data_IF_342369335351
#
_entry.id   IF_342369335351
#
_cell.length_a   1.000
_cell.length_b   1.000
_cell.length_c   1.000
_cell.angle_alpha   90.00
_cell.angle_beta   90.00
_cell.angle_gamma   90.00
#
_symmetry.space_group_name_H-M   'P 1'
#
loop_
_entity.id
_entity.type
_entity.pdbx_description
1 polymer ?
#
# COMPACT_ATOMS: atom_id res chain seq x y z
N UNK A 1 -8.29 -6.05 -13.09
CA UNK A 1 -9.17 -5.65 -12.07
C UNK A 1 -9.73 -5.01 -13.42
N UNK A 2 -9.65 -4.01 -13.70
CA UNK A 2 -10.28 -3.22 -14.68
C UNK A 2 -11.27 -4.43 -16.17
N UNK A 3 -10.68 -5.39 -16.33
CA UNK A 3 -11.41 -6.46 -16.93
C UNK A 3 -13.14 -6.80 -16.59
N UNK A 4 -13.19 -6.74 -15.00
CA UNK A 4 -14.63 -7.57 -14.64
C UNK A 4 -15.35 -6.39 -14.37
N UNK A 5 -14.27 -5.12 -14.33
CA UNK A 5 -14.82 -3.68 -13.97
C UNK A 5 -15.45 -3.22 -15.45
N UNK A 6 -17.19 -3.07 -15.44
CA UNK A 6 -17.49 -2.30 -16.37
C UNK A 6 -17.82 -0.61 -16.25
N UNK A 7 -16.42 0.53 -16.04
CA UNK A 7 -16.40 1.62 -15.53
C UNK A 7 -17.08 2.20 -16.46
N UNK A 8 -17.76 3.62 -16.18
CA UNK A 8 -18.28 4.60 -17.09
C UNK A 8 -17.55 5.26 -17.88
N UNK A 9 -17.62 6.04 -18.88
CA UNK A 9 -16.75 6.87 -19.44
C UNK A 9 -16.80 8.22 -18.37
N UNK A 10 -17.14 8.46 -17.83
CA UNK A 10 -16.83 9.45 -16.63
C UNK A 10 -15.87 8.97 -15.41
N UNK A 11 -15.86 7.80 -14.95
CA UNK A 11 -15.36 7.57 -14.10
C UNK A 11 -14.05 6.92 -14.32
N UNK A 12 -13.75 6.31 -15.74
CA UNK A 12 -12.45 6.38 -16.30
C UNK A 12 -11.49 7.29 -16.33
N UNK A 13 -12.81 8.70 -17.12
CA UNK A 13 -12.38 10.64 -17.36
C UNK A 13 -11.22 10.55 -15.37
N UNK A 14 -12.51 10.43 -14.79
CA UNK A 14 -12.06 10.96 -12.98
C UNK A 14 -10.49 9.90 -12.88
N UNK A 15 -10.53 8.39 -12.93
CA UNK A 15 -9.54 7.93 -12.77
C UNK A 15 -7.96 7.90 -13.39
N UNK A 16 -8.08 8.67 -14.61
CA UNK A 16 -6.58 9.04 -15.08
C UNK A 16 -6.56 10.09 -15.02
N UNK A 17 -7.52 11.11 -14.40
CA UNK A 17 -7.05 12.72 -14.16
C UNK A 17 -5.64 13.18 -13.58
N UNK A 18 -5.73 12.06 -12.77
CA UNK A 18 -4.91 12.37 -11.36
C UNK A 18 -5.15 12.81 -10.31
N UNK A 19 -6.33 13.33 -10.37
CA UNK A 19 -6.79 13.57 -9.29
C UNK A 19 -7.03 12.78 -7.69
N UNK A 20 -6.82 13.02 -6.51
CA UNK A 20 -7.04 12.28 -5.32
C UNK A 20 -8.55 11.80 -5.49
N UNK A 21 -8.86 10.24 -5.30
CA UNK A 21 -10.08 10.03 -5.03
C UNK A 21 -10.75 11.14 -3.43
N UNK A 22 -11.57 10.91 -3.77
CA UNK A 22 -12.97 11.73 -3.03
C UNK A 22 -12.79 10.57 -1.94
N UNK A 23 -12.92 10.40 -0.65
CA UNK A 23 -13.37 9.79 0.40
C UNK A 23 -13.84 10.12 1.47
N UNK A 24 -15.03 9.55 2.21
CA UNK A 24 -15.80 9.81 3.23
C UNK A 24 -14.86 9.63 4.72
N UNK A 25 -13.85 9.98 5.75
CA UNK A 25 -13.28 10.07 6.16
C UNK A 25 -13.73 9.78 7.81
N UNK A 26 -14.84 10.61 7.50
CA UNK A 26 -16.15 10.04 9.05
C UNK A 26 -16.48 8.87 9.08
N UNK A 27 -16.03 7.22 8.61
CA UNK A 27 -16.47 6.13 8.29
C UNK A 27 -15.64 5.47 8.66
N UNK A 28 -14.63 6.34 9.05
CA UNK A 28 -13.13 5.42 9.71
C UNK A 28 -13.33 5.27 11.15
N UNK A 29 -13.39 4.38 12.01
CA UNK A 29 -13.90 3.97 13.46
C UNK A 29 -12.12 3.50 13.72
N UNK A 30 -12.07 4.46 14.58
CA UNK A 30 -10.45 3.87 15.76
C UNK A 30 -10.84 3.82 17.12
N UNK A 31 -10.23 2.92 17.87
CA UNK A 31 -10.49 2.52 18.82
C UNK A 31 -9.16 3.32 19.73
N UNK A 32 -9.65 4.40 20.62
CA UNK A 32 -8.48 4.75 21.52
C UNK A 32 -7.24 3.82 22.39
N UNK A 33 -6.31 4.23 22.16
CA UNK A 33 -4.84 3.06 22.81
C UNK A 33 -4.71 2.14 22.06
N UNK A 34 -5.24 2.06 20.66
CA UNK A 34 -4.86 1.20 19.32
C UNK A 34 -3.20 1.82 19.04
N UNK A 35 -2.53 0.27 18.72
CA UNK A 35 -1.31 0.82 17.96
C UNK A 35 -1.62 1.40 16.67
N UNK A 36 -0.96 2.25 15.84
CA UNK A 36 -1.10 3.34 14.76
C UNK A 36 -1.64 2.14 13.62
N UNK A 37 -0.84 1.36 13.36
CA UNK A 37 -1.09 0.13 12.62
C UNK A 37 -2.57 -0.04 12.10
N UNK A 38 -3.09 0.06 13.22
CA UNK A 38 -4.20 -0.30 13.33
C UNK A 38 -5.49 0.68 13.11
N UNK A 39 -5.35 1.71 13.01
CA UNK A 39 -5.70 3.19 12.55
C UNK A 39 -5.82 2.92 10.79
N UNK A 40 -4.30 2.50 10.26
CA UNK A 40 -4.02 2.52 9.11
C UNK A 40 -4.83 1.30 8.88
N UNK A 41 -5.54 0.23 9.20
CA UNK A 41 -5.88 -0.56 8.73
C UNK A 41 -7.47 -0.14 8.35
N UNK A 42 -8.19 0.33 10.00
CA UNK A 42 -9.36 0.96 9.74
C UNK A 42 -9.35 1.80 8.30
N UNK A 43 -8.28 2.60 8.14
CA UNK A 43 -8.17 3.41 6.97
C UNK A 43 -8.14 3.02 5.41
N UNK A 44 -7.58 1.83 5.81
CA UNK A 44 -7.60 1.23 4.47
C UNK A 44 -8.70 0.23 4.06
N UNK A 45 -9.60 -0.26 4.98
CA UNK A 45 -10.88 -0.69 5.31
C UNK A 45 -11.98 0.41 4.20
N UNK A 46 -12.18 1.48 4.82
CA UNK A 46 -12.48 2.40 3.97
C UNK A 46 -12.08 2.78 2.66
N UNK A 47 -10.83 2.87 2.04
CA UNK A 47 -10.28 3.05 1.03
C UNK A 47 -10.81 2.14 0.18
N UNK A 48 -10.95 0.64 0.78
CA UNK A 48 -11.33 -0.35 -0.26
C UNK A 48 -12.79 -0.56 -0.16
N UNK A 49 -13.42 0.13 0.41
CA UNK A 49 -14.94 0.54 -0.03
C UNK A 49 -14.91 1.49 -1.04
N UNK A 50 -14.60 2.58 -0.91
CA UNK A 50 -14.63 3.95 -1.26
C UNK A 50 -14.00 3.99 -2.93
N UNK A 51 -12.79 3.70 -2.88
CA UNK A 51 -12.03 3.76 -3.99
C UNK A 51 -11.68 2.41 -4.87
N UNK A 52 -12.69 1.90 -6.06
CA UNK A 52 -12.56 0.83 -6.83
C UNK A 52 -11.51 0.76 -7.67
N UNK A 53 -11.01 1.77 -8.05
CA UNK A 53 -9.56 1.50 -8.71
C UNK A 53 -8.27 1.05 -7.92
N UNK A 54 -8.52 1.36 -6.48
CA UNK A 54 -7.04 0.93 -5.65
C UNK A 54 -6.95 -0.54 -5.36
N UNK A 55 -5.41 -0.64 -5.41
CA UNK A 55 -4.95 -1.60 -5.12
C UNK A 55 -3.82 -1.78 -4.47
N UNK A 56 -4.15 -2.72 -3.09
CA UNK A 56 -3.13 -3.00 -2.51
C UNK A 56 -2.18 -3.99 -2.11
N UNK A 57 -0.92 -3.76 -1.80
CA UNK A 57 -0.24 -5.13 -1.74
C UNK A 57 0.55 -5.49 -0.57
N UNK A 58 0.76 -6.63 -0.17
CA UNK A 58 1.57 -6.64 0.77
C UNK A 58 2.78 -7.90 0.59
N UNK A 59 4.17 -7.81 1.06
CA UNK A 59 4.71 -9.05 0.86
C UNK A 59 4.81 -10.14 2.20
N UNK A 60 3.87 -10.55 1.72
CA UNK A 60 3.67 -11.81 2.74
C UNK A 60 3.36 -11.84 4.07
N UNK A 61 2.57 -10.10 4.65
CA UNK A 61 2.68 -9.63 6.24
C UNK A 61 1.57 -8.86 6.60
N UNK A 62 0.46 -8.95 5.51
CA UNK A 62 -1.00 -8.55 5.76
C UNK A 62 -1.42 -8.48 6.97
N UNK A 63 -1.12 -9.62 7.57
CA UNK A 63 -2.04 -9.84 8.82
C UNK A 63 -1.25 -9.03 10.40
N UNK A 64 0.41 -8.38 9.76
CA UNK A 64 1.15 -7.83 10.34
C UNK A 64 1.44 -6.64 10.54
N UNK A 65 1.18 -6.18 9.18
CA UNK A 65 1.64 -5.33 8.87
C UNK A 65 0.17 -4.00 8.63
N UNK A 66 -0.72 -4.80 8.79
CA UNK A 66 -1.94 -4.42 9.04
C UNK A 66 -3.03 -3.80 7.39
N UNK A 67 -2.13 -4.38 5.86
CA UNK A 67 -3.14 -4.33 5.27
C UNK A 67 -4.14 -4.87 5.10
N UNK A 68 -3.86 -5.99 5.54
CA UNK A 68 -5.20 -7.57 5.56
C UNK A 68 -6.91 -6.06 6.22
N UNK A 69 -6.46 -5.39 6.39
CA UNK A 69 -8.17 -3.89 6.86
C UNK A 69 -8.59 -3.71 5.26
N UNK A 70 -7.88 -3.73 4.21
CA UNK A 70 -7.73 -3.98 2.97
C UNK A 70 -8.38 -5.02 2.48
N UNK A 71 -7.99 -5.75 2.67
CA UNK A 71 -8.29 -7.88 2.17
C UNK A 71 -9.13 -8.21 2.85
N UNK A 72 -9.56 -7.67 4.06
CA UNK A 72 -10.99 -7.92 4.28
C UNK A 72 -12.39 -7.47 3.63
N UNK A 73 -12.16 -6.47 3.01
CA UNK A 73 -12.97 -5.83 2.14
C UNK A 73 -13.08 -6.10 0.62
N UNK A 74 -11.95 -7.38 -0.01
CA UNK A 74 -11.64 -7.55 -1.00
C UNK A 74 -11.48 -8.35 -1.31
N UNK A 75 -11.29 -8.96 -1.95
CA UNK A 75 -10.23 -10.77 -2.22
C UNK A 75 -8.78 -10.03 -2.78
N UNK A 76 -8.22 -11.58 -3.02
CA UNK A 76 -6.83 -11.29 -3.74
C UNK A 76 -6.91 -11.66 -4.85
N UNK A 77 -5.82 -11.03 -5.79
CA UNK A 77 -5.67 -11.12 -7.13
C UNK A 77 -5.58 -12.85 -7.66
N UNK A 78 -5.39 -13.77 -8.12
CA UNK A 78 -5.28 -14.72 -8.09
C UNK A 78 -4.96 -15.30 -9.47
N UNK A 79 -4.24 -16.18 -10.34
CA UNK A 79 -4.12 -16.81 -11.45
C UNK A 79 -5.26 -16.98 -11.74
N UNK A 80 -6.14 -16.11 -12.58
CA UNK A 80 -6.97 -16.93 -13.88
C UNK A 80 -8.29 -15.83 -12.97
N UNK A 81 -8.32 -15.70 -11.62
CA UNK A 81 -9.07 -14.50 -11.16
C UNK A 81 -8.69 -12.97 -10.48
N UNK A 82 -8.76 -12.21 -12.11
CA UNK A 82 -8.25 -10.70 -11.33
C UNK A 82 -9.62 -9.91 -10.74
N UNK A 83 -10.57 -10.41 -10.06
CA UNK A 83 -11.81 -9.21 -9.60
C UNK A 83 -11.21 -8.95 -8.56
N UNK A 84 -10.29 -9.46 -7.51
CA UNK A 84 -9.56 -8.65 -6.33
C UNK A 84 -8.86 -7.50 -6.63
N UNK A 85 -8.41 -7.02 -5.67
CA UNK A 85 -7.51 -5.80 -5.41
C UNK A 85 -6.77 -5.93 -4.60
N UNK A 86 -6.43 -7.06 -3.74
CA UNK A 86 -5.39 -7.44 -3.30
C UNK A 86 -3.75 -7.81 -3.86
N UNK A 87 -2.94 -8.18 -3.75
CA UNK A 87 -1.53 -8.79 -4.60
C UNK A 87 -1.14 -9.01 -3.70
N UNK A 88 -1.09 -10.51 -3.42
CA UNK A 88 0.15 -11.24 -2.44
C UNK A 88 1.08 -11.24 -3.10
N UNK A 89 2.31 -10.07 -2.54
CA UNK A 89 3.51 -10.21 -3.38
C UNK A 89 4.06 -11.64 -3.00
N UNK A 90 4.43 -12.32 -1.86
CA UNK A 90 5.50 -12.72 -1.00
C UNK A 90 6.35 -12.17 -1.08
N UNK A 91 7.62 -12.71 -0.35
CA UNK A 91 8.74 -11.78 0.25
C UNK A 91 9.36 -11.69 -0.70
N UNK A 92 9.07 -10.08 -1.53
CA UNK A 92 9.57 -9.88 -2.88
C UNK A 92 9.74 -8.29 -2.96
N UNK A 93 9.81 -7.72 -1.76
CA UNK A 93 9.66 -6.03 -1.38
C UNK A 93 9.79 -5.22 -2.58
N UNK A 94 11.11 -6.09 -3.48
CA UNK A 94 11.35 -4.76 -4.64
C UNK A 94 10.46 -4.87 -5.65
N UNK A 95 10.46 -6.29 -6.00
CA UNK A 95 9.00 -6.53 -7.09
C UNK A 95 7.83 -6.13 -6.61
N UNK A 96 7.18 -6.29 -5.52
CA UNK A 96 6.37 -5.44 -5.19
C UNK A 96 6.32 -4.31 -5.53
N UNK A 97 7.20 -3.26 -4.89
CA UNK A 97 7.32 -1.80 -5.28
C UNK A 97 7.37 -1.57 -6.80
N UNK A 98 8.05 -2.25 -7.42
CA UNK A 98 7.65 -1.77 -8.98
C UNK A 98 6.72 -2.11 -9.93
N UNK A 99 6.06 -3.18 -9.53
CA UNK A 99 4.59 -3.47 -9.67
C UNK A 99 3.93 -2.60 -9.41
N UNK A 100 4.19 -1.79 -8.08
CA UNK A 100 3.08 -0.73 -7.66
C UNK A 100 3.30 0.86 -8.38
N UNK A 101 4.40 0.48 -8.98
CA UNK A 101 4.67 1.99 -9.49
C UNK A 101 4.55 1.89 -11.00
N UNK A 102 4.45 0.58 -11.66
CA UNK A 102 4.31 0.29 -13.04
C UNK A 102 2.65 0.75 -12.96
N UNK A 103 2.11 -0.31 -11.95
CA UNK A 103 0.66 0.50 -11.88
C UNK A 103 0.21 1.84 -12.11
N UNK A 104 0.65 2.39 -11.24
CA UNK A 104 1.09 4.04 -11.30
C UNK A 104 0.92 4.86 -12.38
N UNK A 105 2.11 4.31 -13.08
CA UNK A 105 2.60 5.19 -14.27
C UNK A 105 1.63 4.55 -15.40
N UNK A 106 1.05 3.67 -15.25
CA UNK A 106 0.11 3.08 -16.21
C UNK A 106 -1.46 3.98 -16.23
N UNK A 107 -1.26 4.58 -14.79
CA UNK A 107 -2.62 5.43 -14.64
C UNK A 107 -4.02 4.55 -14.45
N UNK A 108 -4.89 5.28 -14.55
CA UNK A 108 -6.11 4.62 -13.48
C UNK A 108 -6.54 4.08 -12.40
N UNK A 109 -5.02 4.00 -11.57
CA UNK A 109 -5.00 3.17 -10.51
C UNK A 109 -4.68 3.89 -9.44
N UNK A 110 -4.93 3.20 -8.08
CA UNK A 110 -4.44 3.78 -6.71
C UNK A 110 -3.20 2.82 -6.30
N UNK A 111 -2.15 2.58 -6.14
CA UNK A 111 -1.15 1.95 -5.54
C UNK A 111 -0.72 1.97 -4.45
N UNK A 112 -0.75 1.21 -3.47
CA UNK A 112 -0.62 0.90 -1.83
C UNK A 112 0.11 -0.33 -1.71
N UNK A 113 1.51 -0.20 -0.93
CA UNK A 113 1.54 -1.49 -0.21
C UNK A 113 2.25 -1.37 1.00
N UNK A 114 2.42 -2.71 1.45
CA UNK A 114 2.84 -3.11 2.84
C UNK A 114 3.98 -3.83 3.56
N UNK A 115 5.03 -3.49 4.12
CA UNK A 115 5.76 -4.40 5.08
C UNK A 115 6.48 -3.66 6.44
N UNK A 116 7.23 -4.54 6.75
CA UNK A 116 7.44 -3.74 8.13
C UNK A 116 8.45 -2.54 7.52
N UNK A 117 9.30 -1.82 8.41
CA UNK A 117 9.89 -0.52 7.71
C UNK A 117 11.47 -1.11 7.64
N UNK A 118 12.07 -2.02 8.76
CA UNK A 118 13.37 -2.76 8.27
C UNK A 118 13.19 -3.03 6.99
N UNK A 119 12.60 -3.41 6.36
CA UNK A 119 12.48 -4.10 4.90
C UNK A 119 12.30 -3.18 4.00
N UNK A 120 12.18 -1.88 4.17
CA UNK A 120 12.12 -1.02 3.27
C UNK A 120 13.65 -1.03 2.88
N UNK A 121 14.69 -1.42 3.14
CA UNK A 121 15.99 -1.54 2.74
C UNK A 121 16.06 -2.49 1.50
N UNK A 122 15.18 -3.53 1.48
CA UNK A 122 14.99 -4.30 -0.10
C UNK A 122 14.18 -3.85 -1.21
N UNK A 123 13.78 -2.26 -1.16
CA UNK A 123 12.87 -2.08 -2.00
C UNK A 123 13.46 -0.48 -2.31
N UNK A 124 14.50 0.10 -1.35
CA UNK A 124 15.25 1.02 -1.56
C UNK A 124 15.44 1.95 -2.67
N UNK A 125 15.81 0.65 -4.35
CA UNK A 125 15.85 1.33 -5.34
C UNK A 125 14.76 1.94 -5.60
N UNK A 126 13.52 0.98 -5.52
CA UNK A 126 12.40 1.03 -6.39
C UNK A 126 11.80 2.49 -5.60
N UNK A 127 11.87 2.72 -4.30
CA UNK A 127 11.39 3.77 -3.54
C UNK A 127 11.95 5.48 -3.92
N UNK A 128 13.46 5.38 -4.15
CA UNK A 128 14.73 6.44 -4.92
C UNK A 128 13.63 6.32 -6.45
N UNK A 129 13.34 5.53 -7.03
CA UNK A 129 12.92 5.46 -8.14
C UNK A 129 11.69 6.57 -8.49
N UNK A 130 10.79 5.81 -7.53
CA UNK A 130 9.59 6.40 -7.35
C UNK A 130 9.55 7.53 -6.83
N UNK A 131 10.52 8.48 -6.11
CA UNK A 131 10.45 9.57 -5.59
C UNK A 131 11.17 10.62 -6.92
N UNK A 132 12.22 10.14 -7.64
CA UNK A 132 12.74 11.05 -8.31
C UNK A 132 11.51 10.97 -9.82
N UNK A 133 10.58 9.94 -10.24
CA UNK A 133 9.57 9.89 -11.13
C UNK A 133 8.64 10.73 -10.54
N UNK A 134 8.49 11.16 -9.68
CA UNK A 134 7.28 11.68 -8.74
C UNK A 134 6.03 11.01 -8.51
N UNK A 135 6.16 9.36 -8.77
CA UNK A 135 4.94 8.67 -8.87
C UNK A 135 4.27 9.17 -7.50
N UNK A 136 3.19 8.77 -7.64
CA UNK A 136 2.74 9.03 -5.99
C UNK A 136 2.12 7.56 -5.38
N UNK A 137 2.93 6.62 -5.10
CA UNK A 137 2.88 5.29 -5.06
C UNK A 137 2.66 5.76 -3.22
N UNK A 138 1.84 4.86 -2.54
CA UNK A 138 1.87 4.77 -1.22
C UNK A 138 2.35 3.48 -0.36
N UNK A 139 4.00 3.95 0.32
CA UNK A 139 4.26 2.77 0.93
C UNK A 139 3.90 2.89 2.42
N UNK A 140 3.31 2.03 2.82
CA UNK A 140 3.38 1.82 4.22
C UNK A 140 4.23 0.73 4.62
N UNK A 141 4.78 1.52 5.75
CA UNK A 141 5.48 0.90 6.65
C UNK A 141 5.01 1.16 8.06
N UNK A 142 5.21 -0.37 8.69
CA UNK A 142 4.62 -0.62 10.24
C UNK A 142 5.55 -0.73 11.22
N UNK A 143 5.93 -1.46 12.38
CA UNK A 143 6.87 -1.87 12.52
C UNK A 143 8.10 -0.90 12.73
N UNK A 144 8.03 0.44 13.02
CA UNK A 144 8.54 1.49 12.57
C UNK A 144 9.39 2.26 14.31
N UNK A 145 8.55 1.43 14.94
CA UNK A 145 9.82 2.07 16.58
C UNK A 145 10.93 1.04 16.95
N UNK A 146 11.69 1.57 17.77
CA UNK A 146 12.64 1.31 18.32
C UNK A 146 12.42 -0.11 18.71
N UNK A 147 11.02 -0.12 19.99
CA UNK A 147 10.74 -1.16 20.67
C UNK A 147 9.98 -1.89 19.77
N UNK A 148 10.20 -3.00 18.74
CA UNK A 148 9.54 -3.67 17.60
C UNK A 148 9.40 -4.76 18.99
N UNK A 149 10.23 -5.50 20.17
CA UNK A 149 10.20 -6.25 21.12
C UNK A 149 11.01 -7.87 20.21
N UNK A 150 10.22 -9.04 20.98
CA UNK A 150 10.64 -9.70 20.53
C UNK A 150 11.32 -10.13 19.13
N UNK A 151 10.82 -9.55 17.85
CA UNK A 151 11.19 -9.68 16.66
C UNK A 151 12.75 -9.73 16.30
N UNK A 152 12.92 -8.79 17.48
CA UNK A 152 14.86 -8.53 17.30
C UNK A 152 15.40 -7.92 16.68
N UNK A 153 16.71 -7.84 16.75
CA UNK A 153 17.61 -6.83 15.73
C UNK A 153 17.38 -7.32 13.99
N UNK A 154 16.73 -7.93 13.78
CA UNK A 154 16.38 -8.48 12.31
C UNK A 154 15.26 -7.90 11.87
N UNK A 155 14.26 -7.23 12.68
CA UNK A 155 13.63 -6.79 12.51
C UNK A 155 13.68 -5.09 12.95
N UNK A 156 14.28 -4.91 13.64
CA UNK A 156 13.99 -3.06 14.12
C UNK A 156 14.58 -2.56 13.24
N UNK A 157 13.78 -1.42 12.94
CA UNK A 157 14.75 -0.29 12.11
C UNK A 157 15.32 0.29 13.44
N UNK A 158 16.56 1.09 12.62
CA UNK A 158 17.93 2.06 12.81
C UNK A 158 17.82 3.06 12.08
N UNK A 159 19.00 2.85 11.34
CA UNK A 159 19.15 3.94 10.15
C UNK A 159 17.59 4.09 8.71
N UNK A 160 16.98 3.06 8.78
CA UNK A 160 16.14 3.22 7.94
C UNK A 160 15.24 4.55 7.47
N UNK A 161 14.50 5.35 8.53
CA UNK A 161 14.11 6.96 8.71
C UNK A 161 14.97 7.44 7.78
N UNK A 162 16.32 7.81 8.40
CA UNK A 162 17.64 8.54 8.27
C UNK A 162 17.69 8.31 6.74
N UNK A 163 18.00 7.36 6.52
CA UNK A 163 17.82 7.01 4.93
C UNK A 163 16.64 7.51 3.96
N UNK A 164 15.80 7.21 4.40
CA UNK A 164 14.30 7.26 3.70
C UNK A 164 14.60 9.01 3.36
N UNK A 165 14.73 9.54 4.68
CA UNK A 165 15.29 11.22 4.68
C UNK A 165 16.05 11.97 3.61
N UNK A 166 16.77 11.17 3.69
CA UNK A 166 18.42 11.44 2.76
C UNK A 166 17.94 11.57 1.25
N UNK A 167 16.51 10.59 0.90
CA UNK A 167 16.29 10.72 -0.41
C UNK A 167 15.76 12.17 -1.15
N UNK A 168 16.69 12.68 -1.76
CA UNK A 168 15.90 13.73 -2.63
C UNK A 168 15.27 13.17 -3.88
N UNK A 169 14.57 14.48 -4.34
CA UNK A 169 13.61 14.64 -5.40
C UNK A 169 14.65 14.88 -6.99
#
# INVERSE_FOLDING_TARGET
ILRNMQPTRSQMDEWFSGKSPKVDWSKVEQKAGSATRAASAACLGVLAEQVPNMICASADLSNSDKTDGFLKKTKSIVRGDFSGAFFQAGVAELTMADMCIGMMLHGGVVAAMGTFFVFSDYMKPAVRIAALMQVPVKFIWTHDAFRVGEDGPTHEPVEQEAQIRLMEK
#
